data_IF_931241872051
#
_entry.id   IF_931241872051
#
_cell.length_a   1.000
_cell.length_b   1.000
_cell.length_c   1.000
_cell.angle_alpha   90.00
_cell.angle_beta   90.00
_cell.angle_gamma   90.00
#
_symmetry.space_group_name_H-M   'P 1'
#
loop_
_entity.id
_entity.type
_entity.pdbx_description
1 polymer ?
#
# COMPACT_ATOMS: atom_id res chain seq x y z
N UNK A 1 26.12 28.47 -17.47
CA UNK A 1 25.86 27.02 -18.17
C UNK A 1 25.39 26.24 -16.42
N UNK A 2 24.76 26.80 -15.32
CA UNK A 2 24.34 26.56 -14.48
C UNK A 2 22.52 26.17 -14.19
N UNK A 3 22.19 27.02 -14.79
CA UNK A 3 20.61 27.11 -14.57
C UNK A 3 19.59 25.82 -15.78
N UNK A 4 20.27 25.41 -16.42
CA UNK A 4 19.97 24.16 -17.15
C UNK A 4 20.22 23.05 -16.59
N UNK A 5 20.83 22.58 -15.84
CA UNK A 5 20.95 21.29 -15.08
C UNK A 5 20.27 21.38 -13.63
N UNK A 6 20.19 22.57 -13.15
CA UNK A 6 19.42 22.39 -11.88
C UNK A 6 17.31 22.21 -11.99
N UNK A 7 17.45 22.77 -13.36
CA UNK A 7 15.97 22.63 -14.02
C UNK A 7 15.41 20.93 -13.95
N UNK A 8 16.62 20.13 -14.93
CA UNK A 8 16.13 18.67 -15.23
C UNK A 8 16.32 17.76 -14.12
N UNK A 9 16.53 17.89 -12.78
CA UNK A 9 16.08 16.86 -11.55
C UNK A 9 14.81 17.10 -10.94
N UNK A 10 13.91 17.62 -11.08
CA UNK A 10 13.07 18.20 -10.68
C UNK A 10 12.09 17.07 -9.95
N UNK A 11 11.56 16.30 -11.35
CA UNK A 11 11.05 15.67 -11.06
C UNK A 11 11.72 13.86 -10.84
N UNK A 12 12.77 13.86 -10.28
CA UNK A 12 13.34 12.99 -10.02
C UNK A 12 13.45 13.00 -8.53
N UNK A 13 13.99 14.56 -7.86
CA UNK A 13 13.59 14.95 -6.79
C UNK A 13 12.42 14.51 -6.08
N UNK A 14 11.05 14.98 -6.70
CA UNK A 14 10.01 14.81 -6.07
C UNK A 14 9.56 13.50 -5.99
N UNK A 15 10.09 12.82 -7.32
CA UNK A 15 9.98 10.88 -7.05
C UNK A 15 10.15 10.66 -6.20
N UNK A 16 11.68 10.66 -5.83
CA UNK A 16 11.86 9.79 -4.61
C UNK A 16 11.64 10.02 -3.23
N UNK A 17 10.97 11.27 -3.27
CA UNK A 17 10.14 12.09 -2.40
C UNK A 17 8.76 10.83 -1.93
N UNK A 18 8.04 11.16 -2.97
CA UNK A 18 6.96 10.30 -3.23
C UNK A 18 6.85 8.56 -2.62
N UNK A 19 8.24 8.06 -2.90
CA UNK A 19 8.27 6.60 -3.43
C UNK A 19 8.81 6.48 -1.93
N UNK A 20 9.68 7.85 -1.35
CA UNK A 20 9.86 7.18 0.13
C UNK A 20 8.58 7.37 1.60
N UNK A 21 7.93 8.55 1.05
CA UNK A 21 6.32 8.94 1.50
C UNK A 21 5.37 7.73 1.36
N UNK A 22 5.79 6.76 0.49
CA UNK A 22 4.39 5.82 0.14
C UNK A 22 5.33 4.51 0.85
N UNK A 23 6.61 4.34 1.29
CA UNK A 23 6.92 3.63 1.99
C UNK A 23 7.01 3.87 3.73
N UNK A 24 6.93 5.36 4.40
CA UNK A 24 6.59 5.63 5.10
C UNK A 24 5.26 5.22 5.35
N UNK A 25 4.47 5.08 4.64
CA UNK A 25 2.72 5.32 4.83
C UNK A 25 2.50 3.53 5.39
N UNK A 26 3.21 2.81 4.69
CA UNK A 26 2.85 1.31 4.45
C UNK A 26 3.53 1.20 5.85
N UNK A 27 4.57 1.65 6.51
CA UNK A 27 5.16 0.89 7.71
C UNK A 27 4.01 1.73 9.02
N UNK A 28 3.44 3.13 8.48
CA UNK A 28 2.96 3.40 9.60
C UNK A 28 0.92 2.79 9.52
N UNK A 29 0.79 2.24 8.45
CA UNK A 29 -0.72 1.47 8.73
C UNK A 29 0.04 0.37 9.16
N UNK A 30 0.65 -0.50 8.60
CA UNK A 30 0.95 -1.84 9.35
C UNK A 30 1.78 -1.94 10.65
N UNK A 31 1.91 -0.98 11.57
CA UNK A 31 1.81 -0.67 12.78
C UNK A 31 0.45 -0.35 13.61
N UNK A 32 -0.28 0.72 12.73
CA UNK A 32 -1.63 1.18 13.42
C UNK A 32 -2.60 -0.14 13.32
N UNK A 33 -2.65 -0.57 12.28
CA UNK A 33 -3.67 -1.72 11.55
C UNK A 33 -3.69 -3.06 13.11
N UNK A 34 -2.48 -3.99 13.43
CA UNK A 34 -2.56 -4.60 15.00
C UNK A 34 -2.78 -4.13 16.09
N UNK A 35 -2.57 -2.60 16.48
CA UNK A 35 -2.68 -2.33 17.23
C UNK A 35 -4.06 -1.58 17.20
N UNK A 36 -5.10 -1.28 16.71
CA UNK A 36 -6.11 -1.04 16.87
C UNK A 36 -7.14 -2.08 16.64
N UNK A 37 -6.34 -3.10 16.23
CA UNK A 37 -7.34 -4.50 15.94
C UNK A 37 -7.22 -5.41 17.54
N UNK A 38 -5.77 -5.47 18.20
CA UNK A 38 -5.84 -6.00 19.32
C UNK A 38 -6.27 -4.94 20.90
N UNK A 39 -5.96 -3.80 20.11
CA UNK A 39 -6.33 -3.01 21.33
C UNK A 39 -7.99 -2.02 21.58
N UNK A 40 -8.56 -2.28 20.29
CA UNK A 40 -9.93 -1.35 20.23
C UNK A 40 -10.95 -2.63 19.57
N UNK A 41 -10.80 -3.12 18.36
CA UNK A 41 -11.60 -3.90 17.81
C UNK A 41 -11.03 -4.05 16.54
N UNK A 42 -11.62 -5.73 15.99
CA UNK A 42 -10.82 -6.58 15.11
C UNK A 42 -11.53 -6.03 13.97
N UNK A 43 -13.34 -5.73 13.69
CA UNK A 43 -13.54 -4.78 13.54
C UNK A 43 -13.95 -3.50 12.57
N UNK A 44 -12.63 -2.25 13.62
CA UNK A 44 -12.50 -1.53 12.43
C UNK A 44 -11.08 -1.45 11.30
N UNK A 45 -10.45 -2.58 11.39
CA UNK A 45 -9.40 -2.60 11.33
C UNK A 45 -9.55 -4.00 10.23
N UNK A 46 -9.48 -5.06 10.79
CA UNK A 46 -9.06 -6.36 10.10
C UNK A 46 -10.10 -6.90 9.58
N UNK A 47 -11.50 -7.04 10.38
CA UNK A 47 -12.63 -6.99 9.47
C UNK A 47 -13.92 -6.38 9.59
N UNK A 48 -13.98 -5.25 8.39
CA UNK A 48 -14.76 -4.41 8.49
C UNK A 48 -16.07 -4.68 8.00
N UNK A 49 -17.11 -3.67 7.50
CA UNK A 49 -18.07 -4.09 7.29
C UNK A 49 -18.19 -4.26 5.81
N UNK A 50 -17.47 -4.03 5.10
CA UNK A 50 -17.13 -4.62 3.25
C UNK A 50 -16.86 -6.01 3.39
N UNK A 51 -15.88 -6.79 4.69
CA UNK A 51 -15.66 -8.22 4.53
C UNK A 51 -17.22 -8.76 4.84
N UNK A 52 -17.65 -8.15 5.85
CA UNK A 52 -19.22 -8.78 6.43
C UNK A 52 -19.94 -8.89 5.14
N UNK A 53 -20.04 -7.93 4.45
CA UNK A 53 -20.96 -8.37 3.23
C UNK A 53 -20.53 -8.90 2.07
N UNK A 54 -18.69 -9.22 2.07
CA UNK A 54 -18.34 -10.11 1.23
C UNK A 54 -18.71 -11.51 1.78
N UNK A 55 -17.90 -12.08 2.73
CA UNK A 55 -18.49 -13.03 3.23
C UNK A 55 -19.79 -13.88 3.67
N UNK A 56 -21.22 -12.36 4.01
CA UNK A 56 -22.02 -12.97 4.86
C UNK A 56 -22.39 -12.83 6.08
N UNK A 57 -21.22 -13.05 6.74
CA UNK A 57 -20.94 -13.38 8.38
C UNK A 57 -20.61 -11.93 8.87
N UNK A 58 -20.71 -11.64 10.40
CA UNK A 58 -20.50 -10.74 10.74
C UNK A 58 -19.22 -11.13 11.62
N UNK A 59 -18.28 -10.41 12.24
CA UNK A 59 -17.08 -10.65 12.96
C UNK A 59 -17.99 -11.88 14.19
N UNK A 60 -18.40 -11.38 15.04
CA UNK A 60 -19.02 -12.04 16.15
C UNK A 60 -19.84 -13.61 15.33
N UNK A 61 -20.41 -13.22 14.72
CA UNK A 61 -20.91 -15.00 14.14
C UNK A 61 -20.21 -15.74 13.29
N UNK A 62 -18.60 -15.27 12.88
CA UNK A 62 -17.52 -15.92 12.73
C UNK A 62 -16.87 -16.48 14.00
N UNK A 63 -16.50 -15.56 15.12
CA UNK A 63 -15.69 -15.85 16.14
C UNK A 63 -17.05 -16.57 17.41
N UNK A 64 -18.39 -16.55 17.01
CA UNK A 64 -19.27 -17.51 17.78
C UNK A 64 -19.34 -19.01 17.10
N UNK A 65 -18.34 -19.03 15.95
CA UNK A 65 -19.07 -20.34 14.87
C UNK A 65 -17.30 -21.01 15.65
N UNK A 66 -15.99 -20.28 15.02
CA UNK A 66 -15.11 -20.77 15.70
C UNK A 66 -14.09 -20.07 16.29
N UNK A 67 -13.88 -19.61 17.97
CA UNK A 67 -12.85 -18.90 18.18
C UNK A 67 -11.55 -18.55 17.44
N UNK A 68 -10.99 -20.08 16.87
CA UNK A 68 -10.09 -20.30 16.34
C UNK A 68 -9.75 -19.82 15.20
N UNK A 69 -10.89 -19.93 14.14
CA UNK A 69 -10.95 -19.17 13.22
C UNK A 69 -10.56 -17.36 12.95
N UNK A 70 -11.46 -16.86 14.10
CA UNK A 70 -11.37 -15.70 14.18
C UNK A 70 -9.89 -15.03 14.88
N UNK A 71 -9.08 -16.16 15.38
CA UNK A 71 -7.98 -16.25 15.94
C UNK A 71 -6.71 -16.27 14.62
N UNK A 72 -7.03 -17.40 13.76
CA UNK A 72 -6.49 -17.27 12.47
C UNK A 72 -6.74 -15.83 11.59
N UNK A 73 -7.68 -15.25 11.35
CA UNK A 73 -8.20 -14.14 10.34
C UNK A 73 -7.17 -13.31 11.13
N UNK A 74 -7.01 -13.13 12.25
CA UNK A 74 -6.28 -12.47 12.95
C UNK A 74 -4.70 -12.35 13.16
N UNK A 75 -4.23 -13.62 13.06
CA UNK A 75 -2.57 -13.91 12.86
C UNK A 75 -2.17 -13.59 11.55
N UNK A 76 -3.24 -13.76 10.14
CA UNK A 76 -2.72 -13.43 8.89
C UNK A 76 -2.81 -11.98 8.57
N UNK A 77 -3.92 -11.21 9.06
CA UNK A 77 -3.40 -9.90 8.98
C UNK A 77 -2.48 -9.39 9.89
N UNK A 78 -1.76 -9.89 10.94
CA UNK A 78 -0.47 -9.31 11.61
C UNK A 78 0.74 -9.74 10.44
N UNK A 79 0.48 -10.84 9.75
CA UNK A 79 1.66 -11.25 9.32
C UNK A 79 1.69 -10.63 7.80
N UNK A 80 0.68 -10.20 6.89
CA UNK A 80 0.67 -8.86 6.43
C UNK A 80 1.70 -7.91 6.74
N UNK A 81 1.13 -7.21 8.14
CA UNK A 81 1.22 -5.98 8.76
C UNK A 81 2.70 -6.12 8.67
N UNK A 82 3.56 -7.13 9.03
CA UNK A 82 4.82 -7.71 9.09
C UNK A 82 5.55 -7.47 7.25
N UNK A 83 4.85 -8.05 6.48
CA UNK A 83 5.60 -8.02 5.21
C UNK A 83 5.28 -6.25 4.44
N UNK A 84 4.67 -5.81 5.15
CA UNK A 84 4.33 -4.24 4.40
C UNK A 84 5.11 -3.42 5.30
N UNK A 85 5.94 -3.66 6.69
CA UNK A 85 6.67 -3.24 7.20
C UNK A 85 8.14 -3.54 6.56
N UNK A 86 8.56 -4.55 6.48
CA UNK A 86 9.41 -5.13 5.64
C UNK A 86 9.76 -4.49 4.06
N UNK A 87 8.54 -4.22 3.43
CA UNK A 87 8.45 -3.75 2.28
C UNK A 87 8.73 -1.86 2.09
N UNK A 88 8.02 -1.22 3.12
CA UNK A 88 8.29 0.04 3.02
C UNK A 88 9.59 0.51 3.78
N UNK A 89 10.50 -0.47 4.74
CA UNK A 89 11.75 -0.17 5.06
C UNK A 89 12.58 -0.33 3.71
N UNK A 90 12.27 -1.34 2.40
CA UNK A 90 12.96 -1.52 1.39
C UNK A 90 13.14 -0.55 0.37
N UNK A 91 11.58 -0.01 0.25
CA UNK A 91 11.38 1.14 -0.49
C UNK A 91 11.75 2.25 -0.26
N UNK A 92 11.70 2.57 1.10
CA UNK A 92 12.57 3.91 1.77
C UNK A 92 13.79 4.43 1.50
N UNK A 93 15.03 2.62 1.64
CA UNK A 93 16.25 2.77 1.62
C UNK A 93 16.11 2.80 -0.02
N UNK A 94 15.97 1.85 -0.86
CA UNK A 94 16.03 2.12 -1.98
C UNK A 94 15.43 3.57 -3.16
N UNK A 95 14.45 4.40 -2.48
CA UNK A 95 14.03 5.36 -2.95
C UNK A 95 14.95 7.09 -2.69
N UNK A 96 15.45 6.63 -0.99
CA UNK A 96 16.20 7.70 -0.81
C UNK A 96 17.60 7.72 -0.69
N UNK A 97 18.56 6.61 -1.38
CA UNK A 97 19.65 6.45 -1.84
C UNK A 97 20.05 6.07 -3.01
N UNK A 98 19.66 4.98 -4.08
CA UNK A 98 20.05 4.76 -5.52
C UNK A 98 19.45 5.59 -6.22
N UNK A 99 17.42 5.21 -5.79
CA UNK A 99 16.63 5.89 -6.83
C UNK A 99 16.95 7.35 -6.68
N UNK A 100 17.89 8.41 -5.87
CA UNK A 100 17.79 9.58 -5.38
C UNK A 100 18.58 10.01 -6.14
N UNK A 101 19.68 9.21 -6.63
CA UNK A 101 20.95 9.42 -7.48
C UNK A 101 21.08 9.08 -8.48
N UNK A 102 19.36 8.62 -9.42
CA UNK A 102 18.77 8.46 -10.53
C UNK A 102 19.33 6.85 -11.23
N UNK A 103 19.54 5.98 -10.13
CA UNK A 103 20.28 5.20 -10.63
C UNK A 103 19.22 4.17 -11.23
N UNK A 104 19.47 3.33 -12.43
CA UNK A 104 18.15 2.96 -13.25
C UNK A 104 17.58 1.81 -12.74
N UNK A 105 18.57 0.74 -11.76
CA UNK A 105 18.11 -0.76 -11.34
C UNK A 105 17.48 -0.54 -10.03
N UNK A 106 17.25 1.10 -9.32
CA UNK A 106 16.45 1.27 -8.39
C UNK A 106 15.34 1.83 -8.87
N UNK A 107 15.01 2.55 -10.16
CA UNK A 107 13.49 2.63 -10.95
C UNK A 107 12.89 1.14 -11.18
N UNK A 108 14.00 0.26 -11.68
CA UNK A 108 13.08 -0.67 -11.91
C UNK A 108 12.59 -1.38 -10.62
N UNK A 109 13.68 -1.46 -9.90
CA UNK A 109 13.32 -2.28 -8.56
C UNK A 109 12.06 -2.09 -7.96
N UNK A 110 12.01 -0.49 -7.36
CA UNK A 110 10.04 0.07 -7.37
C UNK A 110 9.43 -0.05 -8.17
N UNK A 111 9.49 0.37 -9.34
CA UNK A 111 8.20 0.07 -10.63
C UNK A 111 8.01 -1.61 -10.45
N UNK A 112 9.05 -2.51 -10.47
CA UNK A 112 8.08 -3.87 -10.22
C UNK A 112 7.37 -4.34 -8.89
N UNK A 113 8.51 -3.85 -7.83
CA UNK A 113 7.49 -4.15 -6.40
C UNK A 113 6.50 -3.49 -5.92
N UNK A 114 6.40 -2.37 -6.84
CA UNK A 114 4.99 -1.48 -6.89
C UNK A 114 4.08 -1.79 -7.91
N UNK A 115 4.24 -1.86 -8.74
CA UNK A 115 3.09 -2.84 -9.58
C UNK A 115 2.45 -4.11 -9.51
N UNK A 116 3.34 -5.30 -9.38
CA UNK A 116 3.13 -6.47 -8.57
C UNK A 116 2.00 -6.07 -7.30
N UNK A 117 2.11 -5.15 -6.49
CA UNK A 117 1.42 -4.86 -5.83
C UNK A 117 0.64 -4.32 -5.75
N UNK A 118 0.30 -3.43 -7.07
CA UNK A 118 -0.89 -2.82 -7.48
C UNK A 118 -1.80 -3.85 -8.18
N UNK A 119 -0.97 -4.61 -8.62
CA UNK A 119 -2.03 -5.68 -9.88
C UNK A 119 -2.68 -6.71 -8.64
N UNK A 120 -2.06 -7.10 -7.42
CA UNK A 120 -3.05 -7.56 -6.40
C UNK A 120 -4.06 -6.82 -5.84
N UNK A 121 -3.65 -5.19 -4.99
CA UNK A 121 -5.07 -4.68 -4.98
C UNK A 121 -5.54 -4.36 -5.95
N UNK A 122 -5.62 -4.08 -7.49
CA UNK A 122 -6.40 -4.57 -7.94
C UNK A 122 -7.68 -5.58 -8.39
N UNK A 123 -6.98 -7.01 -8.33
CA UNK A 123 -7.13 -8.34 -8.18
C UNK A 123 -8.24 -8.28 -7.26
N UNK A 124 -7.63 -7.73 -5.72
CA UNK A 124 -8.80 -7.93 -4.30
C UNK A 124 -9.84 -7.21 -4.79
N UNK A 125 -9.32 -5.78 -5.40
CA UNK A 125 -11.20 -4.74 -5.45
C UNK A 125 -12.08 -5.05 -6.52
N UNK A 126 -11.64 -5.68 -7.60
CA UNK A 126 -12.16 -5.64 -8.37
C UNK A 126 -13.07 -7.25 -8.15
N UNK A 127 -12.50 -8.48 -7.13
CA UNK A 127 -13.58 -9.22 -6.43
C UNK A 127 -14.65 -8.51 -5.57
N UNK A 128 -14.13 -7.86 -4.76
CA UNK A 128 -15.03 -6.86 -4.17
C UNK A 128 -16.24 -6.06 -5.09
N UNK A 129 -15.88 -5.72 -6.00
CA UNK A 129 -16.95 -4.70 -7.55
C UNK A 129 -17.57 -5.82 -7.50
N UNK A 130 -17.01 -7.20 -8.09
CA UNK A 130 -18.27 -8.26 -8.84
C UNK A 130 -19.20 -8.92 -8.11
N UNK A 131 -18.87 -8.54 -6.88
CA UNK A 131 -20.36 -8.47 -5.25
C UNK A 131 -20.90 -6.88 -5.02
N UNK A 132 -20.90 -5.88 -6.18
CA UNK A 132 -21.30 -5.12 -6.29
C UNK A 132 -20.95 -4.25 -4.22
N UNK A 133 -19.60 -4.49 -3.84
CA UNK A 133 -18.87 -3.82 -2.90
C UNK A 133 -18.19 -2.95 -3.43
N UNK A 134 -18.24 -1.68 -3.31
CA UNK A 134 -17.53 -0.50 -3.93
C UNK A 134 -16.51 0.44 -2.89
N UNK A 135 -16.35 -0.24 -2.01
CA UNK A 135 -15.14 -0.12 -1.18
C UNK A 135 -15.21 1.70 -0.55
N UNK A 136 -14.92 2.13 0.94
CA UNK A 136 -14.98 3.39 1.28
C UNK A 136 -13.75 3.75 1.91
N UNK A 137 -13.48 5.17 2.37
CA UNK A 137 -12.07 4.68 3.36
C UNK A 137 -12.85 4.45 4.72
N UNK A 138 -14.19 4.42 5.03
CA UNK A 138 -14.88 4.41 6.19
C UNK A 138 -15.08 3.02 6.73
N UNK A 139 -14.93 2.09 5.35
CA UNK A 139 -15.55 0.73 5.59
C UNK A 139 -13.65 -0.42 6.28
N UNK A 140 -13.19 0.44 6.53
CA UNK A 140 -11.75 -0.27 7.27
C UNK A 140 -10.47 0.11 6.13
N UNK A 141 -9.28 -0.60 6.11
CA UNK A 141 -8.24 -0.34 4.89
C UNK A 141 -8.51 -1.34 3.90
N UNK A 142 -9.81 -1.72 3.90
CA UNK A 142 -10.23 -2.62 2.49
C UNK A 142 -9.97 -1.81 1.27
N UNK A 143 -9.05 -2.81 0.35
CA UNK A 143 -8.80 -2.46 -0.91
C UNK A 143 -10.40 -1.91 -1.55
N UNK A 144 -10.72 -0.43 -2.10
CA UNK A 144 -11.11 0.15 -2.84
C UNK A 144 -11.03 1.12 -3.63
N UNK A 145 -11.88 1.70 -4.54
CA UNK A 145 -11.74 2.52 -5.47
C UNK A 145 -10.91 4.06 -5.14
N UNK A 146 -10.83 4.13 -4.14
CA UNK A 146 -10.17 5.31 -4.00
C UNK A 146 -8.36 5.47 -3.57
N UNK A 147 -7.95 3.94 -2.77
CA UNK A 147 -7.29 3.69 -3.14
C UNK A 147 -6.58 3.06 -3.84
N UNK A 148 -6.73 2.60 -4.87
CA UNK A 148 -5.92 2.56 -6.59
C UNK A 148 -5.96 3.89 -7.07
N UNK A 149 -6.93 4.87 -7.12
CA UNK A 149 -6.54 6.10 -7.09
C UNK A 149 -5.51 6.99 -6.66
N UNK A 150 -5.54 6.84 -5.47
CA UNK A 150 -4.17 7.28 -4.73
C UNK A 150 -2.94 6.16 -5.44
N UNK A 151 -2.96 5.25 -5.59
CA UNK A 151 -1.54 4.49 -6.06
C UNK A 151 -1.60 4.65 -7.61
N UNK A 152 -2.12 4.92 -8.16
CA UNK A 152 -2.14 5.43 -9.45
C UNK A 152 -1.14 6.76 -9.75
N UNK A 153 -1.71 7.69 -8.90
CA UNK A 153 -0.87 8.75 -8.04
C UNK A 153 0.41 8.77 -8.14
N UNK A 154 0.53 7.70 -7.21
CA UNK A 154 1.98 7.47 -6.47
C UNK A 154 2.67 6.88 -7.73
N UNK A 155 2.47 6.36 -8.19
CA UNK A 155 3.31 5.71 -9.87
C UNK A 155 2.92 6.80 -10.72
N UNK A 156 2.20 7.57 -11.33
CA UNK A 156 2.26 8.39 -11.80
C UNK A 156 3.63 9.23 -11.53
N UNK A 157 3.14 10.24 -10.60
CA UNK A 157 4.78 10.64 -9.77
C UNK A 157 5.51 10.87 -9.11
N UNK A 158 5.65 9.35 -8.41
CA UNK A 158 6.73 8.02 -8.08
C UNK A 158 7.60 8.45 -9.02
N UNK A 159 7.39 7.27 -10.59
CA UNK A 159 8.05 6.74 -10.95
C UNK A 159 8.24 6.57 -12.43
N UNK A 160 6.89 7.38 -12.90
CA UNK A 160 6.35 7.52 -14.65
C UNK A 160 7.17 9.03 -14.88
N UNK A 161 7.32 10.02 -14.16
CA UNK A 161 7.51 11.62 -15.01
C UNK A 161 8.96 11.52 -14.21
N UNK A 162 9.50 11.01 -13.27
CA UNK A 162 10.83 10.89 -13.01
C UNK A 162 11.71 10.47 -13.89
N UNK A 163 11.13 9.35 -14.88
CA UNK A 163 11.64 8.18 -16.05
C UNK A 163 12.07 9.23 -17.27
N UNK A 164 12.27 10.17 -17.12
CA UNK A 164 12.78 11.20 -18.00
C UNK A 164 14.42 11.59 -17.57
N UNK A 165 14.43 11.66 -16.04
CA UNK A 165 15.57 12.21 -15.63
C UNK A 165 16.36 11.78 -15.29
N UNK A 166 16.31 9.95 -15.42
CA UNK A 166 17.45 9.02 -14.38
C UNK A 166 17.98 8.69 -15.84
N UNK A 167 19.74 9.17 -15.28
CA UNK A 167 20.51 8.70 -16.11
C UNK A 167 20.57 8.98 -17.62
N UNK A 168 20.21 10.49 -17.81
CA UNK A 168 20.95 10.69 -19.11
C UNK A 168 22.61 11.38 -18.92
#
# INVERSE_FOLDING_TARGET
MNNVQQSSKRWLSLGWKVMAGWGWLNIIFAVIVPLVTLLVSPTMMTYGSDDAKFTGASWDKIVALSPELGFWIGLMMVSMCMMMIAYGILQMKVSKIPYQRGEKWAWHTLLWANLLYFIYGAGLTFTFFSRGIYGSFTSGISVGLPFLVVWVLVLIFGLWLPRRELNQ
#
